data_IF_058638781826
#
_entry.id   IF_058638781826
#
_cell.length_a   1.000
_cell.length_b   1.000
_cell.length_c   1.000
_cell.angle_alpha   90.00
_cell.angle_beta   90.00
_cell.angle_gamma   90.00
#
_symmetry.space_group_name_H-M   'P 1'
#
loop_
_entity.id
_entity.type
_entity.pdbx_description
1 polymer ?
#
# COMPACT_ATOMS: atom_id res chain seq x y z
N UNK A 1 -9.88 -4.12 -3.24
CA UNK A 1 -8.69 -4.72 -3.59
C UNK A 1 -7.49 -3.62 -3.58
N UNK A 2 -6.55 -4.18 -2.93
CA UNK A 2 -5.44 -3.43 -2.63
C UNK A 2 -4.12 -4.19 -1.59
N UNK A 3 -2.79 -3.85 -2.08
CA UNK A 3 -1.99 -4.12 -1.55
C UNK A 3 -1.05 -3.65 -0.55
N UNK A 4 -0.94 -3.25 0.43
CA UNK A 4 -0.24 -1.98 1.22
C UNK A 4 0.75 -3.28 2.56
N UNK A 5 1.72 -3.01 2.37
CA UNK A 5 3.00 -3.49 3.76
C UNK A 5 3.49 -2.73 4.15
N UNK A 6 3.24 -3.31 5.39
CA UNK A 6 4.25 -2.06 6.19
C UNK A 6 4.82 -2.95 7.03
N UNK A 7 6.41 -2.62 7.22
CA UNK A 7 7.60 -3.00 8.33
C UNK A 7 8.08 -2.41 8.86
N UNK A 8 8.74 -2.50 10.30
CA UNK A 8 9.05 -1.67 11.12
C UNK A 8 10.42 -2.55 11.81
N UNK A 9 11.58 -2.09 11.70
CA UNK A 9 12.60 -2.34 12.86
C UNK A 9 13.29 -1.26 13.53
N UNK A 10 12.85 -1.28 14.72
CA UNK A 10 13.58 0.09 15.96
C UNK A 10 13.09 1.32 15.30
N UNK A 11 13.81 2.63 14.95
CA UNK A 11 13.47 3.52 14.30
C UNK A 11 13.69 3.93 12.76
N UNK A 12 13.21 2.21 12.30
CA UNK A 12 13.53 2.60 10.90
C UNK A 12 12.08 1.80 10.29
N UNK A 13 11.82 1.74 9.27
CA UNK A 13 10.76 0.93 8.29
C UNK A 13 10.57 1.61 6.94
N UNK A 14 9.54 0.79 6.44
CA UNK A 14 9.01 1.23 5.01
C UNK A 14 7.44 0.66 4.87
N UNK A 15 6.90 1.44 3.95
CA UNK A 15 5.47 1.08 3.51
C UNK A 15 5.58 0.92 2.23
N UNK A 16 5.19 -0.41 1.48
CA UNK A 16 5.13 -0.42 0.06
C UNK A 16 3.28 -0.43 -0.10
N UNK A 17 3.07 0.02 -1.13
CA UNK A 17 1.54 -0.11 -2.05
C UNK A 17 1.53 0.21 -3.13
N UNK A 18 0.65 -0.34 -3.93
CA UNK A 18 0.37 -1.07 -4.85
C UNK A 18 -0.47 0.25 -5.42
N UNK A 19 -0.69 0.56 -7.29
CA UNK A 19 -1.18 1.74 -7.54
C UNK A 19 -2.66 1.41 -8.67
N UNK A 20 -3.43 0.37 -7.70
CA UNK A 20 -4.50 -0.36 -8.89
C UNK A 20 -5.67 0.42 -8.10
N UNK A 21 -6.52 0.86 -8.43
CA UNK A 21 -8.04 0.70 -8.21
C UNK A 21 -9.02 -0.26 -9.06
N UNK A 22 -9.82 -1.03 -8.20
CA UNK A 22 -11.07 -1.90 -8.34
C UNK A 22 -12.19 -1.75 -8.36
N UNK A 23 -12.92 -1.52 -9.23
CA UNK A 23 -14.69 -0.87 -9.59
C UNK A 23 -14.80 -2.60 -9.22
N UNK A 24 -15.78 -2.54 -7.48
CA UNK A 24 -16.20 -3.38 -7.11
C UNK A 24 -17.59 -4.07 -7.42
N UNK A 25 -18.12 -3.42 -8.61
CA UNK A 25 -19.59 -3.83 -9.09
C UNK A 25 -19.02 -4.32 -10.59
N UNK A 26 -17.94 -3.81 -11.29
CA UNK A 26 -17.68 -4.59 -12.49
C UNK A 26 -16.22 -4.47 -12.48
N UNK A 27 -15.52 -5.17 -11.98
CA UNK A 27 -14.23 -5.74 -12.11
C UNK A 27 -13.20 -4.75 -12.56
N UNK A 28 -13.45 -3.89 -13.04
CA UNK A 28 -12.42 -2.73 -13.75
C UNK A 28 -11.05 -2.54 -12.88
N UNK A 29 -9.95 -2.08 -13.58
CA UNK A 29 -9.06 -1.99 -12.99
C UNK A 29 -8.28 -1.05 -13.26
N UNK A 30 -7.39 0.71 -12.34
CA UNK A 30 -6.93 1.24 -12.92
C UNK A 30 -6.13 1.69 -12.02
N UNK A 31 -4.56 1.24 -12.73
CA UNK A 31 -3.45 1.77 -12.00
C UNK A 31 -3.13 2.74 -12.06
N UNK A 32 -3.59 3.67 -11.62
CA UNK A 32 -4.00 5.62 -11.18
C UNK A 32 -3.95 6.24 -10.15
N UNK A 33 -3.96 5.50 -9.21
CA UNK A 33 -4.31 5.86 -7.58
C UNK A 33 -3.08 5.95 -6.81
N UNK A 34 -2.51 6.92 -5.75
CA UNK A 34 -1.98 7.08 -4.55
C UNK A 34 -2.86 6.37 -3.10
N UNK A 35 -2.94 5.76 -2.51
CA UNK A 35 -3.39 4.97 -1.71
C UNK A 35 -3.05 5.64 -0.33
N UNK A 36 -2.72 7.03 0.18
CA UNK A 36 -2.04 7.47 1.28
C UNK A 36 -2.19 9.12 0.92
N UNK A 37 -2.66 9.25 2.23
CA UNK A 37 -2.37 11.33 2.36
C UNK A 37 -1.35 11.45 3.70
N UNK A 38 -0.80 12.44 3.56
CA UNK A 38 -0.08 13.07 4.76
C UNK A 38 -1.52 13.97 5.43
N UNK A 39 -1.55 13.97 6.80
CA UNK A 39 -2.61 14.49 7.28
C UNK A 39 -1.74 15.64 7.68
N UNK A 40 -0.60 16.10 7.72
CA UNK A 40 0.27 17.13 8.10
C UNK A 40 1.87 16.33 7.98
N UNK A 41 3.02 17.21 8.45
CA UNK A 41 3.88 16.55 8.26
C UNK A 41 4.54 15.23 9.40
N UNK A 42 3.73 15.15 10.07
CA UNK A 42 4.17 14.77 11.59
C UNK A 42 3.28 13.08 11.28
N UNK A 43 2.29 12.81 10.43
CA UNK A 43 1.36 11.97 10.26
C UNK A 43 0.79 11.72 8.57
N UNK A 44 1.37 10.40 8.08
CA UNK A 44 0.96 9.93 6.91
C UNK A 44 -0.36 8.40 7.68
N UNK A 45 -1.34 8.48 6.24
CA UNK A 45 -2.06 7.41 6.20
C UNK A 45 -2.13 5.98 5.49
N UNK A 46 -2.05 5.52 5.23
CA UNK A 46 -1.93 4.38 3.68
C UNK A 46 -3.12 3.92 4.09
N UNK A 47 -4.06 3.50 3.01
CA UNK A 47 -5.28 2.79 3.27
C UNK A 47 -5.80 1.88 2.20
N UNK A 48 -6.43 1.01 2.84
CA UNK A 48 -7.03 -0.24 1.82
C UNK A 48 -8.24 -0.27 2.25
N UNK A 49 -9.15 -0.74 1.23
CA UNK A 49 -10.89 -0.62 1.34
C UNK A 49 -11.22 0.35 0.26
N UNK A 50 -12.08 1.12 1.36
CA UNK A 50 -12.87 2.32 0.84
C UNK A 50 -11.89 3.92 0.98
N UNK A 51 -10.98 3.83 -0.21
CA UNK A 51 -9.34 4.70 -0.29
C UNK A 51 -10.30 5.94 -0.80
N UNK A 52 -11.42 6.23 -1.35
CA UNK A 52 -11.73 7.59 -1.20
C UNK A 52 -12.55 8.11 -0.28
N UNK A 53 -12.22 7.53 0.69
CA UNK A 53 -12.36 7.95 2.12
C UNK A 53 -11.81 8.63 3.25
N UNK A 54 -10.16 8.68 2.21
CA UNK A 54 -9.09 9.06 2.54
C UNK A 54 -9.23 10.68 2.65
N UNK A 55 -9.36 11.29 1.64
CA UNK A 55 -9.39 12.77 2.10
C UNK A 55 -10.15 13.17 2.95
N UNK A 56 -11.88 12.89 3.57
CA UNK A 56 -12.33 12.87 4.21
C UNK A 56 -11.65 12.75 5.62
N UNK A 57 -11.00 11.52 5.74
CA UNK A 57 -10.19 11.25 6.79
C UNK A 57 -9.68 12.24 7.24
N UNK A 58 -8.23 12.91 6.11
CA UNK A 58 -7.74 13.73 6.48
C UNK A 58 -8.38 15.31 6.61
N UNK A 59 -9.33 15.38 6.32
CA UNK A 59 -10.44 16.81 6.88
C UNK A 59 -10.77 16.92 8.17
N UNK A 60 -10.99 15.74 8.98
CA UNK A 60 -11.66 15.07 9.99
C UNK A 60 -10.19 15.33 10.88
N UNK A 61 -9.03 14.97 10.85
CA UNK A 61 -7.99 14.65 11.36
C UNK A 61 -6.98 15.71 11.83
N UNK A 62 -7.18 16.77 10.06
CA UNK A 62 -6.68 17.70 10.43
C UNK A 62 -6.55 19.09 11.82
N UNK A 63 -7.80 18.87 11.73
CA UNK A 63 -7.86 19.90 12.55
C UNK A 63 -7.56 19.52 14.44
N UNK A 64 -7.23 18.39 14.33
CA UNK A 64 -7.07 17.32 15.92
C UNK A 64 -5.66 17.46 15.68
N UNK A 65 -4.76 17.21 14.96
CA UNK A 65 -3.07 16.85 14.84
C UNK A 65 -2.34 17.35 16.28
N UNK A 66 -2.63 18.67 16.48
CA UNK A 66 -2.40 19.03 17.43
C UNK A 66 -1.95 18.47 19.07
N UNK A 67 -3.02 17.56 18.62
CA UNK A 67 -3.43 16.74 20.31
C UNK A 67 -3.02 15.50 19.92
N UNK A 68 -2.59 14.85 18.86
CA UNK A 68 -1.84 13.44 18.32
C UNK A 68 -0.46 14.02 18.65
N UNK A 69 0.03 12.80 19.93
CA UNK A 69 1.77 13.14 20.30
C UNK A 69 1.81 11.29 20.15
N UNK A 70 3.54 11.20 20.32
CA UNK A 70 3.88 9.49 20.42
C UNK A 70 3.15 9.00 21.21
N UNK A 71 2.54 9.71 22.55
CA UNK A 71 1.84 8.61 23.71
C UNK A 71 0.69 8.60 23.25
N UNK A 72 -0.24 8.81 22.26
CA UNK A 72 -1.59 8.85 22.08
C UNK A 72 -1.49 8.24 20.79
N UNK A 73 -1.30 8.15 19.84
CA UNK A 73 -1.46 8.23 18.50
C UNK A 73 -1.75 6.80 18.18
N UNK A 74 -1.58 6.12 19.04
CA UNK A 74 -1.27 3.93 19.08
C UNK A 74 -2.27 3.40 20.21
N UNK A 75 -3.16 4.79 20.71
CA UNK A 75 -3.37 4.25 21.96
C UNK A 75 -5.25 3.93 21.81
N UNK A 76 -5.91 2.95 22.42
CA UNK A 76 -7.16 2.65 22.16
C UNK A 76 -8.09 3.54 22.67
N UNK A 77 -7.93 4.53 23.46
CA UNK A 77 -8.33 6.15 23.86
C UNK A 77 -7.88 7.19 23.45
N UNK A 78 -7.15 7.31 22.30
CA UNK A 78 -6.14 8.43 22.10
C UNK A 78 -7.33 9.05 20.80
N UNK A 79 -7.17 10.56 20.67
CA UNK A 79 -7.38 11.44 19.68
C UNK A 79 -7.98 10.83 18.32
N UNK A 80 -6.68 10.22 18.22
CA UNK A 80 -6.51 9.73 16.49
C UNK A 80 -7.60 8.39 16.15
N UNK A 81 -7.15 7.31 16.91
CA UNK A 81 -8.04 6.34 17.05
C UNK A 81 -9.51 6.46 17.47
N UNK A 82 -9.80 7.17 18.68
CA UNK A 82 -11.20 7.62 18.39
C UNK A 82 -12.12 8.64 17.34
N UNK A 83 -11.17 9.14 16.53
CA UNK A 83 -11.85 9.92 15.45
C UNK A 83 -11.95 9.24 14.21
N UNK A 84 -10.69 8.48 13.88
CA UNK A 84 -11.24 7.14 12.88
C UNK A 84 -12.34 6.32 13.15
N UNK A 85 -12.61 6.29 14.66
CA UNK A 85 -13.55 5.01 15.03
C UNK A 85 -14.98 6.13 14.66
N UNK A 86 -15.25 7.35 14.91
CA UNK A 86 -16.33 8.39 14.73
C UNK A 86 -16.62 8.25 13.32
N UNK A 87 -15.27 8.26 12.43
CA UNK A 87 -15.44 8.56 11.11
C UNK A 87 -16.01 7.21 10.40
N UNK A 88 -15.90 6.03 10.60
CA UNK A 88 -16.30 4.73 9.86
C UNK A 88 -17.47 4.32 10.75
N UNK A 89 -17.88 4.93 11.74
CA UNK A 89 -19.18 4.54 12.75
C UNK A 89 -20.30 4.96 11.58
N UNK A 90 -20.14 6.20 11.41
CA UNK A 90 -20.94 7.13 10.04
C UNK A 90 -21.08 6.72 8.76
N UNK A 91 -19.82 5.73 8.32
CA UNK A 91 -20.65 5.58 6.82
C UNK A 91 -20.95 3.78 7.07
N UNK A 92 -21.63 3.66 5.43
CA UNK A 92 -22.89 2.58 5.23
C UNK A 92 -21.43 1.48 6.26
N UNK A 93 -22.33 0.56 6.79
CA UNK A 93 -21.47 -0.95 7.36
C UNK A 93 -21.07 -2.11 6.45
N UNK A 94 -21.53 -2.05 5.36
CA UNK A 94 -20.44 -2.78 3.86
C UNK A 94 -19.00 -1.91 3.90
N UNK A 95 -18.65 -0.85 4.10
CA UNK A 95 -17.94 -0.25 4.00
C UNK A 95 -16.66 -0.51 5.02
N UNK A 96 -15.55 -1.67 4.38
CA UNK A 96 -14.79 -2.29 5.26
C UNK A 96 -13.19 -1.74 4.40
N UNK A 97 -12.31 -1.66 5.89
CA UNK A 97 -11.38 -0.39 5.75
C UNK A 97 -10.22 -0.88 6.57
N UNK A 98 -8.65 -0.62 6.27
CA UNK A 98 -7.66 -0.76 7.11
C UNK A 98 -6.66 0.38 6.60
N UNK A 99 -6.02 0.42 7.90
CA UNK A 99 -5.04 1.75 7.94
C UNK A 99 -3.84 1.58 8.50
N UNK A 100 -2.47 1.66 7.16
CA UNK A 100 -0.99 1.76 8.04
C UNK A 100 -1.28 3.22 8.47
N UNK A 101 -0.96 3.83 9.82
CA UNK A 101 -0.62 4.44 9.86
C UNK A 101 0.76 5.34 10.41
N UNK A 102 1.71 6.01 10.02
CA UNK A 102 2.88 6.57 10.22
C UNK A 102 3.12 8.04 10.47
N UNK A 103 3.52 8.09 12.42
CA UNK A 103 3.57 8.95 12.83
C UNK A 103 5.01 9.02 13.23
N UNK A 104 5.14 10.94 13.09
CA UNK A 104 7.25 11.02 12.94
C UNK A 104 7.10 12.42 14.40
N UNK A 105 7.93 11.79 15.06
CA UNK A 105 8.07 13.06 16.50
C UNK A 105 9.15 13.54 15.52
N UNK A 106 9.83 14.42 15.23
CA UNK A 106 11.00 15.82 15.51
C UNK A 106 11.13 16.11 16.71
N UNK A 107 11.22 15.97 17.42
CA UNK A 107 11.43 16.31 18.97
C UNK A 107 11.82 15.46 19.38
N UNK A 108 11.55 13.65 19.88
CA UNK A 108 12.95 12.66 19.78
C UNK A 108 13.58 12.02 18.52
N UNK A 109 12.99 12.13 17.52
CA UNK A 109 13.74 11.58 16.18
C UNK A 109 13.46 10.30 16.31
N UNK A 110 12.44 10.00 16.82
CA UNK A 110 11.67 8.87 16.00
C UNK A 110 10.28 9.06 15.54
N UNK A 111 9.99 7.45 15.00
CA UNK A 111 8.48 7.61 14.44
C UNK A 111 7.71 6.13 15.28
N UNK A 112 6.53 5.96 15.38
CA UNK A 112 5.44 4.86 15.28
C UNK A 112 4.80 4.59 13.93
N UNK A 113 4.60 3.48 14.03
CA UNK A 113 3.80 2.62 13.16
C UNK A 113 2.65 1.49 13.81
N UNK A 114 1.66 2.09 13.21
CA UNK A 114 0.42 1.21 13.17
C UNK A 114 -0.48 0.69 12.56
N UNK A 115 -1.48 -0.16 13.03
CA UNK A 115 -2.67 -0.49 12.18
C UNK A 115 -3.68 -0.24 12.91
N UNK A 116 -4.69 0.27 12.22
CA UNK A 116 -6.53 0.30 12.68
C UNK A 116 -7.15 -0.53 10.97
N UNK A 117 -8.03 -1.74 11.45
CA UNK A 117 -9.08 -2.27 11.17
C UNK A 117 -10.21 -1.68 11.11
N UNK A 118 -11.36 -1.20 9.96
CA UNK A 118 -12.38 -1.27 10.63
C UNK A 118 -13.37 -2.37 9.54
N UNK A 119 -13.49 -3.16 9.96
CA UNK A 119 -14.44 -4.25 9.93
C UNK A 119 -15.87 -4.40 9.78
N UNK A 120 -16.20 -5.69 9.29
CA UNK A 120 -18.05 -5.86 9.40
C UNK A 120 -18.48 -7.06 9.51
N UNK A 121 -18.89 -7.58 10.84
CA UNK A 121 -19.06 -8.48 11.21
C UNK A 121 -21.02 -9.47 10.80
N UNK A 122 -21.28 -8.34 9.90
CA UNK A 122 -22.60 -8.21 9.29
C UNK A 122 -23.41 -7.46 10.38
N UNK A 123 -23.16 -7.28 11.60
CA UNK A 123 -24.16 -6.70 12.38
C UNK A 123 -23.86 -5.76 12.93
N UNK A 124 -22.89 -5.34 13.28
CA UNK A 124 -21.80 -4.44 13.84
C UNK A 124 -20.61 -4.03 13.76
N UNK A 125 -19.48 -3.09 13.51
CA UNK A 125 -18.67 -2.74 12.89
C UNK A 125 -17.99 -3.05 14.13
N UNK A 126 -16.77 -3.98 13.82
CA UNK A 126 -15.51 -4.11 14.40
C UNK A 126 -14.09 -3.35 14.55
N UNK A 127 -13.34 -3.35 15.29
CA UNK A 127 -12.08 -2.48 15.19
C UNK A 127 -11.01 -3.17 15.76
N UNK A 128 -9.92 -3.13 15.06
CA UNK A 128 -8.86 -3.93 15.47
C UNK A 128 -7.84 -3.02 15.55
N UNK A 129 -6.85 -2.70 16.56
CA UNK A 129 -5.64 -1.79 16.52
C UNK A 129 -4.47 -3.14 16.48
N UNK A 130 -3.53 -2.45 16.05
CA UNK A 130 -2.07 -3.00 15.84
C UNK A 130 -0.95 -2.02 16.34
N UNK A 131 -0.88 -1.78 17.80
CA UNK A 131 -0.35 -0.72 18.61
C UNK A 131 1.36 -0.67 18.03
N UNK A 132 2.53 0.65 17.63
CA UNK A 132 3.57 0.21 17.88
C UNK A 132 4.30 -1.01 17.71
N UNK A 133 4.37 -1.19 19.30
CA UNK A 133 4.86 -2.51 20.04
C UNK A 133 4.26 -3.73 19.27
N UNK A 134 3.67 -3.85 18.44
CA UNK A 134 3.23 -4.85 17.85
C UNK A 134 3.55 -5.12 16.62
N UNK A 135 4.04 -3.80 15.91
CA UNK A 135 3.79 -3.76 14.25
C UNK A 135 5.50 -4.05 13.68
N UNK A 136 5.44 -5.51 13.52
CA UNK A 136 6.68 -5.52 13.08
C UNK A 136 6.52 -5.74 11.35
N UNK A 137 5.28 -6.29 10.80
CA UNK A 137 5.14 -7.00 9.21
C UNK A 137 3.49 -6.94 9.32
N UNK A 138 3.05 -6.01 8.77
CA UNK A 138 1.65 -5.85 8.68
C UNK A 138 0.98 -5.38 7.31
N UNK A 139 0.28 -6.25 6.19
CA UNK A 139 -0.55 -6.16 5.33
C UNK A 139 -1.75 -6.31 5.07
N UNK A 140 -1.83 -4.95 4.57
CA UNK A 140 -3.67 -4.91 4.71
C UNK A 140 -4.02 -5.04 3.00
N UNK A 141 -5.70 -5.18 3.26
CA UNK A 141 -6.28 -5.22 1.82
C UNK A 141 -6.14 -6.62 1.43
N UNK A 142 -6.00 -6.80 0.18
CA UNK A 142 -6.41 -8.35 -1.20
C UNK A 142 -5.22 -8.87 -0.81
N UNK A 143 -3.92 -7.92 -0.93
CA UNK A 143 -2.14 -7.97 -0.82
C UNK A 143 -2.21 -9.24 0.43
N UNK A 144 -2.59 -9.30 1.55
CA UNK A 144 -2.72 -10.60 2.62
C UNK A 144 -2.42 -11.68 2.03
N UNK A 145 -2.56 -11.94 1.05
CA UNK A 145 -2.54 -13.63 0.11
C UNK A 145 -0.73 -13.86 -0.31
N UNK A 146 -0.16 -12.48 -0.06
CA UNK A 146 1.01 -12.76 0.05
C UNK A 146 2.01 -13.18 1.36
N UNK A 147 1.28 -13.40 2.11
CA UNK A 147 1.88 -13.67 3.86
C UNK A 147 0.79 -15.37 4.08
N UNK A 148 0.09 -15.71 3.16
CA UNK A 148 -0.67 -17.05 3.25
C UNK A 148 0.37 -17.99 3.24
N UNK A 149 1.03 -18.46 4.18
CA UNK A 149 2.04 -20.17 4.07
C UNK A 149 1.29 -21.06 3.20
N UNK A 150 0.25 -21.17 3.10
CA UNK A 150 -0.53 -22.14 2.47
C UNK A 150 -0.16 -22.14 0.88
N UNK A 151 -0.57 -21.06 0.55
CA UNK A 151 -0.01 -20.31 -0.79
C UNK A 151 1.45 -20.78 -1.52
N UNK A 152 2.45 -21.14 -0.71
CA UNK A 152 3.89 -21.27 -1.04
C UNK A 152 3.69 -22.57 -1.03
N UNK A 153 5.13 -22.99 -1.70
CA UNK A 153 6.14 -24.45 -1.59
C UNK A 153 7.16 -24.42 -0.29
N UNK A 154 7.80 -22.98 0.12
CA UNK A 154 8.70 -22.54 0.64
C UNK A 154 8.50 -21.72 1.97
N UNK A 155 8.59 -22.23 3.18
CA UNK A 155 8.84 -21.29 4.45
C UNK A 155 8.64 -19.87 4.08
N UNK A 156 7.57 -18.81 4.59
CA UNK A 156 7.66 -17.69 3.88
C UNK A 156 8.89 -17.13 5.29
N UNK A 157 9.73 -16.32 4.91
CA UNK A 157 10.16 -15.17 5.83
C UNK A 157 9.60 -14.19 6.16
N UNK A 158 9.12 -13.59 7.42
CA UNK A 158 8.60 -12.26 7.52
C UNK A 158 9.44 -11.25 7.24
N UNK A 159 8.28 -10.55 6.30
CA UNK A 159 9.65 -9.32 5.35
C UNK A 159 10.24 -8.24 6.74
N UNK A 160 9.74 -8.34 8.02
CA UNK A 160 10.38 -7.83 8.73
C UNK A 160 11.90 -8.27 9.06
N UNK A 161 11.83 -9.61 9.41
CA UNK A 161 13.26 -10.33 8.60
C UNK A 161 14.35 -10.17 7.96
N UNK A 162 13.58 -10.43 6.81
CA UNK A 162 14.37 -9.36 4.94
C UNK A 162 14.62 -8.48 5.08
N UNK A 163 14.11 -7.51 5.92
CA UNK A 163 14.22 -6.32 6.29
C UNK A 163 15.59 -5.51 7.30
N UNK A 164 15.72 -6.31 8.26
CA UNK A 164 16.70 -6.64 9.89
C UNK A 164 17.72 -7.33 9.28
N UNK A 165 17.63 -8.06 8.37
CA UNK A 165 18.97 -9.00 7.97
C UNK A 165 19.84 -7.67 6.62
N UNK A 166 18.93 -7.36 6.12
CA UNK A 166 19.53 -6.34 5.14
C UNK A 166 20.24 -5.28 6.04
N UNK A 167 19.64 -4.67 7.13
CA UNK A 167 20.20 -3.50 8.11
C UNK A 167 21.39 -4.33 8.93
N UNK A 168 21.38 -5.23 8.90
CA UNK A 168 22.34 -6.16 10.01
C UNK A 168 23.48 -6.63 9.92
N UNK A 169 23.12 -6.41 7.87
CA UNK A 169 24.47 -6.43 7.01
C UNK A 169 25.29 -5.42 6.53
N UNK A 170 24.80 -3.98 7.25
CA UNK A 170 25.36 -3.01 7.05
C UNK A 170 24.47 -1.96 6.01
N UNK A 171 23.78 -2.36 5.09
CA UNK A 171 22.93 -2.26 3.80
C UNK A 171 21.59 -0.79 4.62
N UNK A 172 21.66 0.16 3.82
CA UNK A 172 20.91 1.65 4.36
C UNK A 172 19.74 1.20 4.31
N UNK A 173 18.60 1.66 4.41
CA UNK A 173 17.21 1.61 4.20
C UNK A 173 16.59 1.63 3.09
N UNK A 174 16.79 2.39 2.54
CA UNK A 174 16.57 2.34 1.18
C UNK A 174 17.03 0.88 0.42
N UNK A 175 17.74 0.20 0.50
CA UNK A 175 18.76 -0.79 0.08
C UNK A 175 17.78 -1.88 0.78
N UNK A 176 17.20 -1.71 1.95
CA UNK A 176 16.70 -2.50 2.77
C UNK A 176 15.82 -2.86 2.69
N UNK A 177 14.29 -1.21 1.81
CA UNK A 177 13.34 -1.53 1.55
C UNK A 177 12.86 -1.84 0.10
N UNK A 178 14.37 -1.85 -0.76
CA UNK A 178 14.27 -2.67 -1.94
C UNK A 178 14.31 -4.09 -2.03
N UNK A 179 15.01 -4.28 -1.24
CA UNK A 179 15.02 -5.94 -0.94
C UNK A 179 13.71 -6.47 -0.20
N UNK A 180 12.81 -6.01 0.75
CA UNK A 180 11.31 -6.27 0.69
C UNK A 180 10.50 -6.45 -0.44
N UNK A 181 10.66 -5.25 -1.65
CA UNK A 181 9.50 -4.46 -2.13
C UNK A 181 9.81 -6.18 -3.10
N UNK A 182 11.35 -6.70 -3.32
CA UNK A 182 11.85 -7.62 -4.68
C UNK A 182 11.16 -8.85 -3.90
N UNK A 183 11.14 -8.65 -2.05
CA UNK A 183 10.19 -9.95 -1.93
C UNK A 183 8.84 -10.33 -2.20
N UNK A 184 8.29 -8.82 -2.30
CA UNK A 184 6.72 -8.93 -2.54
C UNK A 184 7.00 -9.25 -3.95
N UNK A 185 6.96 -8.74 -4.80
CA UNK A 185 7.38 -9.30 -6.13
C UNK A 185 7.57 -10.23 -6.35
N UNK A 186 8.47 -11.21 -6.03
CA UNK A 186 8.78 -12.42 -6.13
C UNK A 186 7.69 -13.52 -5.72
N UNK A 187 7.12 -12.74 -4.66
CA UNK A 187 6.08 -13.80 -3.86
C UNK A 187 4.57 -13.87 -4.86
N UNK A 188 4.33 -12.59 -5.22
CA UNK A 188 3.37 -12.39 -6.00
C UNK A 188 3.98 -12.76 -7.87
N UNK A 189 5.08 -13.08 -8.19
CA UNK A 189 5.43 -13.94 -9.22
C UNK A 189 5.00 -15.36 -8.93
N UNK A 190 5.73 -15.75 -7.61
CA UNK A 190 5.31 -17.32 -7.41
C UNK A 190 3.80 -17.84 -7.46
N UNK A 191 3.01 -16.75 -7.24
CA UNK A 191 1.36 -16.81 -7.01
C UNK A 191 0.89 -17.14 -8.68
N UNK A 192 1.50 -16.93 -9.42
CA UNK A 192 1.24 -16.65 -11.09
C UNK A 192 0.56 -15.40 -11.61
N UNK A 193 0.37 -15.46 -12.90
CA UNK A 193 -0.02 -13.98 -13.83
C UNK A 193 -1.24 -13.44 -13.48
N UNK A 194 -1.73 -14.61 -12.78
CA UNK A 194 -3.17 -13.72 -12.73
C UNK A 194 -3.52 -13.18 -11.34
N UNK A 195 -2.88 -13.60 -10.67
CA UNK A 195 -2.99 -12.69 -9.11
C UNK A 195 -2.94 -11.39 -9.18
N UNK A 196 -2.38 -10.71 -10.11
CA UNK A 196 -2.58 -9.49 -10.22
C UNK A 196 -4.08 -8.98 -10.49
N UNK A 197 -4.78 -9.78 -11.45
CA UNK A 197 -6.07 -9.53 -11.48
C UNK A 197 -6.92 -9.93 -10.47
N UNK A 198 -6.66 -11.02 -10.20
CA UNK A 198 -7.60 -11.86 -8.84
C UNK A 198 -7.77 -10.73 -7.47
N UNK A 199 -6.73 -10.53 -7.04
CA UNK A 199 -6.75 -9.54 -5.89
C UNK A 199 -6.65 -7.88 -6.71
N UNK A 200 -6.49 -7.84 -7.25
CA UNK A 200 -6.59 -6.59 -8.06
C UNK A 200 -5.04 -5.51 -7.44
N UNK A 201 -4.07 -6.20 -7.29
CA UNK A 201 -2.87 -5.45 -7.05
C UNK A 201 -2.24 -5.26 -8.35
N UNK A 202 -1.69 -3.90 -8.46
CA UNK A 202 -0.94 -3.45 -9.39
C UNK A 202 0.40 -4.11 -9.27
N UNK A 203 1.39 -4.56 -11.04
CA UNK A 203 2.43 -5.02 -10.96
C UNK A 203 3.95 -4.33 -10.85
N UNK A 204 3.16 -2.87 -10.36
CA UNK A 204 4.29 -1.72 -9.82
C UNK A 204 4.20 -1.26 -8.59
N UNK A 205 5.07 -0.90 -7.86
CA UNK A 205 4.75 -0.35 -6.76
C UNK A 205 5.34 1.17 -6.29
N UNK A 206 4.44 1.36 -5.01
CA UNK A 206 5.23 2.72 -4.79
C UNK A 206 5.48 2.49 -3.11
N UNK A 207 6.69 3.16 -2.98
CA UNK A 207 7.96 2.67 -2.02
C UNK A 207 8.13 3.88 -1.13
N UNK A 208 8.07 3.78 0.30
CA UNK A 208 8.25 4.96 1.20
C UNK A 208 9.06 4.41 1.95
N UNK A 209 10.68 5.18 2.37
CA UNK A 209 11.08 4.19 3.80
C UNK A 209 11.42 6.03 5.10
N UNK A 210 11.19 5.19 5.90
CA UNK A 210 11.61 5.82 7.38
C UNK A 210 12.94 5.12 8.23
N UNK A 211 13.17 6.54 8.32
CA UNK A 211 14.31 6.96 8.99
C UNK A 211 14.00 8.12 10.52
N UNK A 212 14.13 7.32 10.93
CA UNK A 212 13.94 8.26 12.64
C UNK A 212 12.50 8.50 12.61
N UNK A 213 12.84 10.19 12.60
CA UNK A 213 11.18 11.13 12.66
C UNK A 213 11.51 11.51 11.16
N UNK A 214 11.41 10.71 10.07
CA UNK A 214 11.69 11.00 8.34
C UNK A 214 11.19 10.06 7.65
N UNK A 215 10.36 10.35 6.68
CA UNK A 215 9.71 9.47 5.56
C UNK A 215 9.51 10.33 4.25
N UNK A 216 10.13 9.44 3.24
CA UNK A 216 10.26 10.03 2.01
C UNK A 216 9.62 8.90 0.88
N UNK A 217 8.69 8.93 0.25
CA UNK A 217 8.17 9.14 -0.79
C UNK A 217 9.20 8.99 -1.45
N UNK A 218 9.77 7.76 -2.77
CA UNK A 218 10.37 7.33 -3.50
C UNK A 218 9.72 7.50 -4.54
N UNK A 219 10.57 8.44 -5.55
CA UNK A 219 10.58 8.17 -7.24
C UNK A 219 11.82 7.76 -7.74
N UNK A 220 11.53 6.75 -8.49
CA UNK A 220 12.43 6.05 -9.21
C UNK A 220 12.13 5.25 -10.59
N UNK A 221 13.61 4.91 -11.41
CA UNK A 221 13.12 4.34 -12.34
C UNK A 221 13.51 2.69 -12.27
N UNK A 222 12.82 1.66 -12.73
CA UNK A 222 13.31 0.66 -12.19
C UNK A 222 13.49 -0.10 -13.49
N UNK A 223 14.89 -0.55 -13.67
CA UNK A 223 14.96 -1.73 -15.15
C UNK A 223 15.04 -3.24 -14.93
N UNK A 224 14.39 -3.64 -15.74
CA UNK A 224 13.55 -5.49 -15.27
C UNK A 224 14.99 -6.07 -16.90
N UNK A 225 15.51 -6.96 -16.17
CA UNK A 225 15.80 -8.18 -17.80
C UNK A 225 15.53 -9.58 -17.14
N UNK A 226 15.00 -10.33 -18.17
CA UNK A 226 15.22 -11.78 -18.41
C UNK A 226 15.71 -12.24 -18.94
N UNK A 227 16.73 -13.16 -18.28
CA UNK A 227 17.81 -13.99 -18.89
C UNK A 227 17.30 -15.13 -18.56
N UNK A 228 17.11 -16.48 -19.90
CA UNK A 228 16.69 -17.64 -20.12
C UNK A 228 17.74 -17.98 -21.15
N UNK A 229 17.99 -19.64 -20.99
CA UNK A 229 18.84 -20.17 -21.54
C UNK A 229 18.85 -20.58 -23.07
N UNK A 230 17.54 -20.25 -23.83
CA UNK A 230 16.66 -20.38 -24.84
C UNK A 230 15.52 -19.35 -25.20
N UNK A 231 15.34 -18.27 -24.27
CA UNK A 231 14.55 -17.22 -24.62
C UNK A 231 15.42 -16.13 -25.04
N UNK A 232 14.42 -15.15 -25.93
CA UNK A 232 15.24 -13.66 -26.19
C UNK A 232 15.17 -12.76 -24.74
N UNK A 233 16.38 -12.11 -24.73
CA UNK A 233 16.59 -11.15 -23.77
C UNK A 233 15.14 -10.31 -23.89
N UNK A 234 14.18 -10.13 -22.60
CA UNK A 234 13.25 -9.08 -22.34
C UNK A 234 13.74 -8.55 -22.04
N UNK A 235 13.94 -6.85 -21.93
CA UNK A 235 14.00 -5.99 -21.87
C UNK A 235 12.81 -4.55 -21.34
N UNK A 236 12.27 -4.08 -20.33
CA UNK A 236 11.51 -3.58 -20.07
C UNK A 236 12.01 -2.73 -18.66
N UNK A 237 11.45 -1.18 -18.53
CA UNK A 237 11.67 -0.38 -17.45
C UNK A 237 10.85 0.23 -17.53
N UNK A 238 10.21 1.07 -16.25
CA UNK A 238 9.72 2.11 -16.27
C UNK A 238 9.80 3.38 -14.99
N UNK A 239 9.54 4.41 -14.74
CA UNK A 239 9.93 5.38 -14.17
C UNK A 239 8.56 6.15 -13.24
N UNK A 240 8.59 5.99 -11.89
CA UNK A 240 7.67 6.30 -11.04
C UNK A 240 8.19 7.71 -10.39
N UNK A 241 7.37 9.18 -10.79
CA UNK A 241 8.00 10.07 -9.91
C UNK A 241 6.82 11.25 -9.82
N UNK A 242 7.18 12.66 -9.68
CA UNK A 242 6.44 13.76 -9.56
C UNK A 242 7.16 14.56 -11.02
N UNK A 243 6.53 15.24 -11.55
CA UNK A 243 7.11 16.44 -12.39
C UNK A 243 6.87 17.74 -11.57
N UNK A 244 7.44 18.09 -12.78
CA UNK A 244 7.69 20.27 -12.16
C UNK A 244 6.74 20.55 -11.61
N UNK A 245 5.42 20.31 -11.39
CA UNK A 245 4.19 20.46 -11.13
C UNK A 245 4.04 20.01 -9.99
N UNK A 246 4.67 19.05 -9.34
CA UNK A 246 4.45 18.33 -8.21
C UNK A 246 3.51 17.18 -8.31
N UNK A 247 2.88 16.59 -10.08
CA UNK A 247 2.27 15.94 -10.16
C UNK A 247 2.79 14.42 -10.20
N UNK A 248 2.02 13.22 -9.97
CA UNK A 248 2.79 12.02 -9.46
C UNK A 248 2.25 11.29 -11.08
N UNK A 249 3.10 10.28 -11.53
CA UNK A 249 3.23 9.77 -12.42
C UNK A 249 3.88 8.27 -12.85
N UNK A 250 3.05 7.59 -13.56
CA UNK A 250 3.83 6.50 -13.74
C UNK A 250 4.52 6.90 -15.16
N UNK A 251 5.44 6.29 -16.21
CA UNK A 251 5.98 6.39 -17.40
C UNK A 251 6.34 5.02 -17.32
N UNK A 252 5.74 4.35 -18.66
CA UNK A 252 6.49 3.08 -19.44
C UNK A 252 7.70 3.92 -20.47
N UNK A 253 8.94 3.21 -20.17
CA UNK A 253 10.02 3.88 -20.74
C UNK A 253 10.09 2.99 -22.20
N UNK A 254 9.65 2.16 -22.44
CA UNK A 254 9.50 1.21 -23.55
C UNK A 254 8.36 1.76 -24.74
N UNK A 255 7.46 2.65 -24.56
CA UNK A 255 6.51 3.29 -25.25
C UNK A 255 6.16 4.89 -25.10
N UNK A 256 7.48 5.35 -23.96
CA UNK A 256 7.30 6.55 -23.81
C UNK A 256 5.41 7.16 -22.80
N UNK A 257 4.55 6.10 -22.93
CA UNK A 257 3.53 6.53 -22.03
C UNK A 257 3.68 7.44 -21.02
N UNK A 258 2.80 8.08 -20.44
CA UNK A 258 2.64 8.59 -19.26
C UNK A 258 1.22 8.18 -18.77
N UNK A 259 1.16 7.73 -17.52
CA UNK A 259 0.21 7.55 -16.90
C UNK A 259 -0.22 8.41 -15.63
N UNK A 260 -0.99 9.33 -15.64
CA UNK A 260 -0.88 10.04 -14.02
C UNK A 260 -1.30 9.38 -12.81
N UNK A 261 -1.26 9.73 -11.79
CA UNK A 261 -1.43 8.85 -10.51
C UNK A 261 -1.98 10.09 -9.53
N UNK A 262 -2.86 9.99 -9.39
CA UNK A 262 -4.16 10.98 -8.31
C UNK A 262 -4.29 10.32 -7.11
N UNK A 263 -4.03 11.14 -5.96
CA UNK A 263 -4.51 10.96 -4.63
C UNK A 263 -5.66 10.66 -4.69
N UNK A 264 -6.37 9.59 -4.14
CA UNK A 264 -7.77 9.17 -3.58
C UNK A 264 -8.47 10.34 -2.56
N UNK A 265 -8.48 11.27 -3.16
CA UNK A 265 -9.39 12.40 -2.94
C UNK A 265 -10.73 12.98 -3.53
N UNK A 266 -10.85 14.00 -2.72
CA UNK A 266 -11.77 15.19 -3.50
C UNK A 266 -11.50 15.39 -4.91
N UNK A 267 -10.23 15.49 -5.20
CA UNK A 267 -9.49 16.22 -6.59
C UNK A 267 -9.61 14.96 -7.56
N UNK A 268 -9.98 14.15 -6.87
CA UNK A 268 -9.13 12.62 -8.20
C UNK A 268 -10.73 12.90 -9.14
N UNK A 269 -9.95 12.71 -10.51
CA UNK A 269 -10.54 13.12 -12.36
C UNK A 269 -11.82 11.83 -11.76
N UNK A 270 -12.91 12.08 -11.66
CA UNK A 270 -14.10 10.64 -11.82
C UNK A 270 -13.80 10.00 -13.34
N UNK A 271 -13.73 10.52 -14.40
CA UNK A 271 -13.54 10.39 -15.86
C UNK A 271 -12.53 9.44 -16.22
N UNK A 272 -11.20 9.38 -15.33
CA UNK A 272 -10.30 8.79 -15.65
C UNK A 272 -11.08 7.25 -14.90
N UNK A 273 -11.93 6.60 -14.16
CA UNK A 273 -12.61 5.57 -14.09
C UNK A 273 -13.60 5.38 -15.25
N UNK A 274 -13.50 6.00 -16.70
CA UNK A 274 -14.25 5.55 -17.56
C UNK A 274 -13.89 4.63 -18.42
N UNK A 275 -12.35 4.46 -18.67
CA UNK A 275 -11.76 3.69 -19.65
C UNK A 275 -10.69 2.99 -18.48
N UNK A 276 -10.54 1.19 -18.40
CA UNK A 276 -9.97 0.57 -17.60
C UNK A 276 -8.23 1.05 -18.05
N UNK A 277 -7.61 1.27 -17.20
CA UNK A 277 -5.78 1.32 -17.24
C UNK A 277 -4.99 1.06 -16.68
N UNK A 278 -4.46 -0.08 -17.35
CA UNK A 278 -3.39 -1.12 -16.40
C UNK A 278 -1.65 -0.85 -16.93
N UNK A 279 -0.87 -0.29 -16.14
CA UNK A 279 0.39 -0.04 -16.28
C UNK A 279 0.68 -1.44 -16.08
N UNK A 280 1.19 -2.21 -16.83
CA UNK A 280 2.51 -3.69 -17.09
C UNK A 280 3.45 -3.07 -17.91
N UNK A 281 4.08 -3.07 -17.80
CA UNK A 281 5.42 -2.36 -18.55
C UNK A 281 6.01 -4.04 -18.75
N UNK A 282 6.56 -4.93 -17.69
CA UNK A 282 6.66 -5.93 -18.03
C UNK A 282 5.76 -7.13 -18.50
N UNK A 283 4.53 -6.94 -19.18
CA UNK A 283 3.77 -8.10 -19.49
C UNK A 283 3.42 -9.26 -19.01
N UNK A 284 3.89 -8.87 -17.24
CA UNK A 284 3.98 -9.81 -16.42
C UNK A 284 2.59 -10.40 -15.65
N UNK A 285 1.29 -9.68 -16.15
CA UNK A 285 0.05 -9.41 -15.81
C UNK A 285 -0.87 -11.15 -17.07
N UNK A 286 -1.48 -11.89 -16.68
CA UNK A 286 -2.33 -12.92 -17.79
C UNK A 286 -4.08 -12.05 -17.06
N UNK A 287 -4.60 -12.02 -18.20
CA UNK A 287 -5.80 -11.33 -17.82
C UNK A 287 -7.07 -12.97 -18.22
N UNK A 288 -7.71 -13.38 -17.34
CA UNK A 288 -8.72 -14.20 -17.81
C UNK A 288 -10.15 -12.90 -18.10
N UNK A 289 -10.78 -13.42 -19.04
CA UNK A 289 -11.75 -12.63 -19.40
C UNK A 289 -12.95 -12.90 -18.53
N UNK A 290 -12.96 -13.81 -17.61
CA UNK A 290 -14.14 -14.50 -17.29
C UNK A 290 -14.56 -13.23 -16.10
N UNK A 291 -15.91 -13.01 -15.88
CA UNK A 291 -15.98 -12.22 -14.66
C UNK A 291 -15.29 -12.38 -13.15
N UNK A 292 -15.09 -11.64 -12.72
CA UNK A 292 -14.24 -11.46 -11.34
C UNK A 292 -15.46 -11.76 -10.50
N UNK A 293 -15.58 -13.26 -9.87
CA UNK A 293 -17.00 -13.89 -9.64
C UNK A 293 -16.32 -13.24 -7.67
N UNK A 294 -17.34 -11.99 -7.54
CA UNK A 294 -17.14 -11.80 -6.40
C UNK A 294 -16.99 -12.67 -4.83
N UNK A 295 -16.13 -12.80 -4.63
CA UNK A 295 -15.83 -13.81 -3.69
C UNK A 295 -15.93 -13.31 -2.21
N UNK A 296 -16.38 -12.40 -2.19
CA UNK A 296 -16.80 -11.82 -0.64
C UNK A 296 -17.68 -12.68 0.35
N UNK A 297 -18.50 -13.73 -0.56
CA UNK A 297 -19.14 -14.52 -0.06
C UNK A 297 -18.93 -15.46 0.15
N UNK A 298 -17.67 -16.05 0.47
CA UNK A 298 -16.95 -17.08 -0.06
C UNK A 298 -15.83 -16.92 1.57
N UNK A 299 -15.30 -15.74 2.42
CA UNK A 299 -14.84 -15.40 2.90
C UNK A 299 -15.45 -15.69 4.50
N UNK A 300 -15.81 -16.39 5.07
CA UNK A 300 -16.56 -17.00 5.91
C UNK A 300 -15.66 -18.08 6.85
#
# INVERSE_FOLDING_TARGET
MTLIAGVKVGNYGCVIGDFRLTKTNTGEQFDIAQKFVFVDNSLALYMAGAVFTLGNLKNILEPKINQITLQNVDDPHGVLYQSIIDFFDRQPHNVQSAIIGVYLDVASGTNKMFRIDALSDGTKRVYNLVPDLCFENEVIGSGVIITNQSKFKETLTPLSKIFKNALDKGYNVRTATDVVEREIIGRLKELGPTVYQIEGISSVMNVSFIVGSALRVEGRTVEEFTVGENKPLTKWSYTFGKDDTGNVFLKDNSTSKITPVHMTDEKFPPHMLNQEEIFDPGKIEERDKSPLINKDNDRK
#
